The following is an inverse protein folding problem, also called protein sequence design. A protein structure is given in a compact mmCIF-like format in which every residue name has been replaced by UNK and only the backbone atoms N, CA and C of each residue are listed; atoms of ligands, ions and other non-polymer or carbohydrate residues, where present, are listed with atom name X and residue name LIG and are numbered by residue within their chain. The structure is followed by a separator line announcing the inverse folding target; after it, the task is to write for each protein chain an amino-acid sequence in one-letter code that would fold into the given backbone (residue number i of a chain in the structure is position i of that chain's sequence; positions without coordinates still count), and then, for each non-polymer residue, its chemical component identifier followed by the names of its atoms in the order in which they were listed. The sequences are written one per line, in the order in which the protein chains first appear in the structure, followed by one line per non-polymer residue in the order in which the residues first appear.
data_IF_385646178369
#
_entry.id   IF_385646178369
#
_cell.length_a   1.000
_cell.length_b   1.000
_cell.length_c   1.000
_cell.angle_alpha   90.00
_cell.angle_beta   90.00
_cell.angle_gamma   90.00
#
_symmetry.space_group_name_H-M   'P 1'
#
loop_
_entity.id
_entity.type
_entity.pdbx_description
1 polymer ?
#
# COMPACT_ATOMS: atom_id res chain seq x y z
N UNK A 1 3.47 -14.92 -9.13
CA UNK A 1 3.18 -15.06 -7.87
C UNK A 1 2.05 -13.98 -8.13
N UNK A 2 1.38 -13.26 -7.38
CA UNK A 2 0.09 -12.23 -7.61
C UNK A 2 0.57 -11.26 -6.31
N UNK A 3 0.52 -10.12 -6.34
CA UNK A 3 0.89 -8.91 -5.52
C UNK A 3 -0.25 -8.33 -5.16
N UNK A 4 -0.45 -7.05 -4.08
CA UNK A 4 -1.41 -6.22 -3.76
C UNK A 4 -1.36 -5.20 -5.11
N UNK A 5 -2.04 -4.36 -5.45
CA UNK A 5 -2.24 -3.35 -6.33
C UNK A 5 -2.49 -1.73 -5.88
N UNK A 6 -1.46 -1.23 -5.71
CA UNK A 6 -1.77 0.07 -5.44
C UNK A 6 -1.96 1.51 -6.33
N UNK A 7 -2.80 2.21 -6.00
CA UNK A 7 -3.27 3.47 -6.93
C UNK A 7 -3.08 4.90 -6.30
N UNK A 8 -2.04 5.68 -7.28
CA UNK A 8 -2.10 7.06 -6.22
C UNK A 8 -3.49 7.99 -6.70
N UNK A 9 -3.72 8.89 -6.01
CA UNK A 9 -4.87 9.69 -6.38
C UNK A 9 -4.32 10.70 -7.51
N UNK A 10 -4.78 10.73 -8.65
CA UNK A 10 -4.34 11.50 -9.52
C UNK A 10 -4.98 13.23 -9.37
N UNK A 11 -3.90 13.90 -9.82
CA UNK A 11 -4.50 15.55 -9.87
C UNK A 11 -5.26 15.57 -11.12
N UNK A 12 -5.55 17.08 -11.64
CA UNK A 12 -6.78 16.90 -12.41
C UNK A 12 -5.30 17.15 -13.91
N UNK A 13 -4.23 17.67 -14.14
CA UNK A 13 -3.62 17.20 -14.88
C UNK A 13 -3.16 15.62 -15.37
N UNK A 14 -3.10 15.13 -14.31
CA UNK A 14 -2.87 13.84 -14.49
C UNK A 14 -4.01 12.88 -15.32
N UNK A 15 -5.61 13.23 -14.65
CA UNK A 15 -6.49 12.82 -14.79
C UNK A 15 -6.90 13.26 -16.89
N UNK A 16 -6.18 14.06 -17.05
CA UNK A 16 -6.53 14.65 -18.37
C UNK A 16 -4.98 13.72 -19.32
N UNK A 17 -4.04 13.86 -18.53
CA UNK A 17 -3.07 12.82 -19.11
C UNK A 17 -3.46 11.14 -19.21
N UNK A 18 -4.38 10.57 -18.58
CA UNK A 18 -4.67 9.66 -18.34
C UNK A 18 -5.53 9.26 -19.63
N UNK A 19 -6.53 9.54 -20.44
CA UNK A 19 -6.76 9.18 -21.50
C UNK A 19 -6.19 9.78 -23.07
N UNK A 20 -6.81 9.05 -23.67
CA UNK A 20 -6.44 9.35 -25.17
C UNK A 20 -7.67 8.81 -26.04
N UNK A 21 -8.25 9.70 -26.80
CA UNK A 21 -9.25 9.44 -27.54
C UNK A 21 -10.68 8.38 -26.96
N UNK A 22 -11.03 9.32 -25.91
CA UNK A 22 -12.05 8.60 -24.63
C UNK A 22 -11.66 7.27 -24.48
N UNK A 23 -10.33 6.91 -24.04
CA UNK A 23 -9.81 5.46 -23.57
C UNK A 23 -9.24 6.10 -22.86
N UNK A 24 -9.02 4.78 -22.08
CA UNK A 24 -7.96 4.90 -20.73
C UNK A 24 -6.83 4.44 -20.93
N UNK A 25 -5.60 5.32 -21.04
CA UNK A 25 -4.24 5.06 -20.91
C UNK A 25 -3.55 4.45 -20.39
N UNK A 26 -3.99 4.01 -18.73
CA UNK A 26 -3.60 3.60 -17.44
C UNK A 26 -4.52 2.76 -16.87
N UNK A 27 -4.22 1.40 -16.36
CA UNK A 27 -5.50 1.16 -15.32
C UNK A 27 -5.85 1.83 -14.31
N UNK A 28 -6.94 2.24 -14.18
CA UNK A 28 -7.16 2.99 -13.64
C UNK A 28 -8.21 2.82 -12.14
N UNK A 29 -8.55 3.46 -10.82
CA UNK A 29 -9.70 3.13 -10.09
C UNK A 29 -10.23 4.66 -10.30
N UNK A 30 -11.64 4.42 -10.00
CA UNK A 30 -12.63 5.74 -9.69
C UNK A 30 -13.45 5.23 -8.58
N UNK A 31 -13.73 6.06 -7.84
CA UNK A 31 -13.73 6.09 -6.79
C UNK A 31 -15.24 7.13 -6.58
N UNK A 32 -16.34 6.52 -6.09
CA UNK A 32 -17.53 7.38 -6.40
C UNK A 32 -18.41 6.80 -5.21
N UNK A 33 -19.23 7.35 -4.78
CA UNK A 33 -20.63 6.91 -3.61
C UNK A 33 -21.13 5.63 -4.08
N UNK A 34 -20.81 5.26 -5.38
CA UNK A 34 -21.43 4.55 -5.91
C UNK A 34 -20.51 3.34 -5.74
N UNK A 35 -19.50 3.16 -4.94
CA UNK A 35 -18.44 2.49 -4.67
C UNK A 35 -16.91 2.62 -5.53
N UNK A 36 -16.44 1.17 -5.82
CA UNK A 36 -15.23 1.25 -6.72
C UNK A 36 -15.79 0.89 -8.13
N UNK A 37 -14.45 1.50 -9.47
CA UNK A 37 -14.53 0.92 -10.57
C UNK A 37 -13.30 1.01 -11.07
N UNK A 38 -13.10 -0.86 -11.51
CA UNK A 38 -11.38 -0.44 -11.95
C UNK A 38 -11.44 -0.34 -13.68
N UNK A 39 -10.84 1.13 -13.94
CA UNK A 39 -10.73 0.59 -15.75
C UNK A 39 -9.42 -0.08 -16.32
N UNK A 40 -9.66 -0.72 -16.95
CA UNK A 40 -8.33 -1.48 -17.54
C UNK A 40 -8.25 -0.51 -18.76
N UNK A 41 -6.65 -0.64 -19.61
CA UNK A 41 -5.93 0.04 -20.74
C UNK A 41 -6.93 -0.40 -21.76
N UNK A 42 -7.58 1.14 -22.17
CA UNK A 42 -8.11 0.85 -23.70
C UNK A 42 -9.60 0.66 -23.43
N UNK A 43 -10.43 0.69 -22.15
CA UNK A 43 -11.25 0.59 -21.19
C UNK A 43 -12.11 2.37 -22.11
N UNK A 44 -13.35 2.46 -22.76
CA UNK A 44 -13.56 3.33 -23.00
C UNK A 44 -14.56 3.89 -21.73
N UNK A 45 -14.42 5.29 -21.19
CA UNK A 45 -14.45 6.05 -20.13
C UNK A 45 -15.70 7.13 -20.57
N UNK A 46 -16.69 6.73 -20.40
CA UNK A 46 -18.22 7.53 -20.45
C UNK A 46 -17.67 8.56 -19.68
N UNK A 47 -18.55 9.21 -18.87
CA UNK A 47 -18.80 10.97 -17.59
C UNK A 47 -17.87 9.72 -16.46
N UNK A 48 -16.69 10.51 -15.85
CA UNK A 48 -16.25 10.07 -14.99
C UNK A 48 -16.72 10.93 -13.41
N UNK A 49 -17.54 10.65 -12.76
CA UNK A 49 -17.86 10.99 -11.38
C UNK A 49 -17.42 10.61 -10.03
N UNK A 50 -16.65 11.12 -9.78
CA UNK A 50 -15.28 10.53 -8.73
C UNK A 50 -14.01 10.79 -8.62
N UNK A 51 -13.51 10.33 -7.79
CA UNK A 51 -11.70 10.81 -7.86
C UNK A 51 -11.45 9.35 -8.51
N UNK A 52 -10.46 10.10 -9.33
CA UNK A 52 -9.37 9.43 -10.20
C UNK A 52 -8.37 8.55 -9.41
N UNK A 53 -7.64 7.23 -9.60
CA UNK A 53 -6.40 6.76 -8.83
C UNK A 53 -5.88 6.04 -10.26
N UNK A 54 -4.69 6.46 -9.80
CA UNK A 54 -3.93 5.70 -11.32
C UNK A 54 -2.61 4.40 -10.39
N UNK A 55 -2.96 3.89 -11.75
CA UNK A 55 -1.70 2.38 -10.48
C UNK A 55 -0.64 2.63 -10.85
N UNK A 56 -0.18 2.22 -9.79
CA UNK A 56 1.84 2.15 -9.77
C UNK A 56 2.23 1.72 -8.94
N UNK A 57 3.88 1.19 -9.45
CA UNK A 57 4.61 0.19 -9.33
C UNK A 57 4.39 -0.26 -7.45
N UNK A 58 4.01 -1.33 -7.30
CA UNK A 58 3.62 -1.44 -5.74
C UNK A 58 5.41 -1.62 -5.02
N UNK A 59 6.46 -2.08 -5.67
CA UNK A 59 7.39 -2.86 -5.17
C UNK A 59 8.27 -1.31 -3.94
N UNK A 60 8.24 0.09 -5.15
CA UNK A 60 8.27 0.86 -4.84
C UNK A 60 8.12 2.32 -3.97
N UNK A 61 6.32 2.04 -3.55
CA UNK A 61 5.51 2.60 -3.20
C UNK A 61 5.82 3.21 -2.29
N UNK A 62 6.32 2.61 -1.28
CA UNK A 62 6.50 3.08 0.00
C UNK A 62 7.15 4.67 -0.38
N UNK A 63 8.19 4.81 -1.26
CA UNK A 63 9.21 6.10 -1.15
C UNK A 63 7.84 7.46 -1.44
N UNK A 64 6.93 7.27 -2.37
CA UNK A 64 6.04 8.59 -2.57
C UNK A 64 4.45 8.14 -1.39
N UNK A 65 4.34 7.08 -1.03
CA UNK A 65 3.24 7.00 0.07
C UNK A 65 2.98 7.55 1.20
N UNK A 66 4.71 7.54 1.97
CA UNK A 66 4.15 7.78 3.08
C UNK A 66 5.75 8.31 3.56
N UNK A 67 5.81 9.44 4.50
CA UNK A 67 7.17 10.05 5.26
C UNK A 67 7.65 9.13 6.36
N UNK A 68 8.88 8.96 6.19
CA UNK A 68 9.46 8.11 7.25
C UNK A 68 9.21 8.85 8.60
N UNK A 69 9.83 9.99 8.81
CA UNK A 69 10.21 10.91 9.79
C UNK A 69 8.96 11.38 10.43
N UNK A 70 8.15 11.60 9.70
CA UNK A 70 6.54 12.17 10.47
C UNK A 70 5.63 11.31 10.22
N UNK A 71 5.78 9.75 9.60
CA UNK A 71 4.74 8.57 9.86
C UNK A 71 3.51 9.10 9.94
N UNK A 72 3.66 10.27 8.21
CA UNK A 72 1.77 10.09 7.55
C UNK A 72 2.21 10.08 6.44
N UNK A 73 0.74 10.11 5.66
CA UNK A 73 0.83 9.60 4.25
C UNK A 73 0.86 11.00 3.43
N UNK A 74 1.77 10.77 2.83
CA UNK A 74 2.36 12.01 1.94
C UNK A 74 0.89 12.27 0.64
N UNK A 75 0.76 11.60 -0.20
CA UNK A 75 -0.21 11.14 -1.06
C UNK A 75 -1.46 10.40 -0.97
N UNK A 76 -2.70 10.46 -1.33
CA UNK A 76 -3.81 9.67 -0.83
C UNK A 76 -4.16 8.64 -2.16
N UNK A 77 -4.54 7.01 -1.59
CA UNK A 77 -3.86 5.96 -2.21
C UNK A 77 -4.95 4.70 -1.61
N UNK A 78 -5.27 3.95 -2.52
CA UNK A 78 -5.92 2.63 -2.38
C UNK A 78 -5.34 1.79 -2.53
N UNK A 79 -5.15 0.42 -1.94
CA UNK A 79 -4.60 -0.45 -2.00
C UNK A 79 -5.42 -1.76 -1.59
N UNK A 80 -5.60 -2.48 -3.29
CA UNK A 80 -6.47 -3.60 -3.03
C UNK A 80 -5.68 -4.57 -2.92
N UNK A 81 -5.79 -5.23 -1.78
CA UNK A 81 -5.58 -6.88 -1.21
C UNK A 81 -5.76 -7.71 -2.54
N UNK A 82 -5.19 -8.92 -2.02
CA UNK A 82 -5.45 -10.08 -2.97
C UNK A 82 -6.58 -10.73 -2.17
N UNK A 83 -7.06 -9.99 -1.12
CA UNK A 83 -8.07 -11.02 -0.26
C UNK A 83 -8.79 -9.77 0.47
N UNK A 84 -9.54 -9.42 1.02
CA UNK A 84 -10.87 -8.83 1.54
C UNK A 84 -10.75 -7.11 0.55
N UNK A 85 -11.39 -6.54 2.01
CA UNK A 85 -11.61 -4.98 1.11
C UNK A 85 -10.78 -3.91 0.79
N UNK A 86 -10.89 -3.29 0.52
CA UNK A 86 -9.88 -1.92 -0.25
C UNK A 86 -9.44 -1.41 0.90
N UNK A 87 -8.18 -0.73 0.64
CA UNK A 87 -7.68 -0.14 1.92
C UNK A 87 -7.53 1.55 1.44
N UNK A 88 -7.94 2.25 2.01
CA UNK A 88 -8.11 4.07 1.99
C UNK A 88 -6.80 4.65 2.53
N UNK A 89 -5.67 5.12 1.96
CA UNK A 89 -4.75 6.00 2.73
C UNK A 89 -5.28 7.56 2.56
N UNK A 90 -5.50 8.69 3.33
CA UNK A 90 -5.47 9.91 3.29
C UNK A 90 -4.15 10.29 3.50
N UNK A 91 -4.02 11.15 2.38
CA UNK A 91 -3.08 12.36 2.47
C UNK A 91 -3.15 13.25 4.15
N UNK A 92 -2.25 13.32 4.60
CA UNK A 92 -2.05 13.84 6.40
C UNK A 92 -2.12 12.66 7.62
N UNK A 93 -2.80 11.06 6.98
CA UNK A 93 -3.20 10.71 8.19
C UNK A 93 -2.32 9.97 8.80
N UNK A 94 -2.12 9.63 9.91
CA UNK A 94 -1.06 9.06 10.53
C UNK A 94 -0.92 7.31 10.22
N UNK A 95 0.34 7.16 10.17
CA UNK A 95 0.25 5.86 9.88
C UNK A 95 1.39 4.92 11.26
N UNK A 96 1.56 4.38 10.94
CA UNK A 96 2.18 3.21 11.93
C UNK A 96 3.35 2.46 11.11
N UNK A 97 5.08 2.40 11.35
CA UNK A 97 5.90 2.11 10.18
C UNK A 97 6.63 1.11 11.05
N UNK A 98 6.78 0.19 10.80
CA UNK A 98 7.41 -1.19 12.08
C UNK A 98 8.43 -1.67 10.56
N UNK A 99 9.74 -1.70 11.03
CA UNK A 99 10.77 -2.36 9.84
C UNK A 99 11.22 -3.43 10.87
N UNK A 100 12.08 -4.38 9.83
CA UNK A 100 12.42 -5.70 10.11
C UNK A 100 13.63 -5.48 9.30
N UNK A 101 14.78 -5.47 10.04
CA UNK A 101 16.08 -5.62 9.67
C UNK A 101 16.98 -6.80 10.00
N UNK A 102 17.60 -7.60 9.23
CA UNK A 102 18.00 -8.75 9.07
C UNK A 102 18.81 -9.09 7.81
N UNK A 103 19.59 -10.50 8.24
CA UNK A 103 20.32 -10.73 7.18
C UNK A 103 19.60 -11.89 5.90
N UNK A 104 18.45 -12.22 6.71
CA UNK A 104 17.17 -12.89 6.31
C UNK A 104 15.58 -12.47 6.98
N UNK A 105 14.78 -11.90 6.44
CA UNK A 105 13.59 -11.48 6.60
C UNK A 105 12.64 -12.09 5.92
N UNK A 106 11.30 -12.83 6.68
CA UNK A 106 10.28 -13.69 6.28
C UNK A 106 9.00 -12.88 6.83
N UNK A 107 9.00 -11.88 5.77
CA UNK A 107 7.16 -11.27 6.35
C UNK A 107 5.97 -12.94 7.00
N UNK A 108 5.41 -12.44 7.64
CA UNK A 108 4.02 -13.09 8.01
C UNK A 108 2.98 -12.75 8.19
N UNK A 109 2.81 -11.79 7.84
CA UNK A 109 1.31 -10.75 7.67
C UNK A 109 1.55 -10.70 6.16
N UNK A 110 -0.06 -10.42 5.57
CA UNK A 110 -0.12 -10.06 4.32
C UNK A 110 -0.82 -8.41 4.13
N UNK A 111 -0.45 -7.83 3.32
CA UNK A 111 -1.72 -6.47 3.23
C UNK A 111 -2.85 -6.85 2.98
N UNK A 112 -3.51 -6.46 4.29
CA UNK A 112 -5.28 -6.13 4.13
C UNK A 112 -5.73 -7.16 5.73
N UNK A 113 -4.35 -8.01 6.23
CA UNK A 113 -4.52 -8.57 7.65
C UNK A 113 -5.09 -7.18 8.48
N UNK A 114 -5.96 -7.66 9.34
CA UNK A 114 -5.88 -6.84 10.85
C UNK A 114 -4.97 -7.71 12.56
N UNK A 115 -4.12 -6.46 12.40
CA UNK A 115 -3.10 -7.04 13.55
C UNK A 115 -3.32 -6.59 15.28
N UNK A 116 -2.94 -7.24 16.20
CA UNK A 116 -3.27 -6.57 17.55
C UNK A 116 -2.04 -6.74 18.11
N UNK A 117 -1.56 -6.01 19.26
CA UNK A 117 -0.46 -5.93 19.81
C UNK A 117 -0.14 -7.78 20.26
N UNK A 118 1.53 -8.15 19.74
CA UNK A 118 2.08 -9.36 20.20
C UNK A 118 2.03 -10.17 18.74
N UNK A 119 1.38 -9.70 17.68
CA UNK A 119 1.24 -10.35 16.42
C UNK A 119 2.36 -10.47 15.97
N UNK A 120 3.07 -11.39 15.55
CA UNK A 120 4.44 -11.82 14.68
C UNK A 120 4.28 -11.13 13.46
N UNK A 121 5.30 -10.09 13.03
CA UNK A 121 4.85 -9.75 11.74
C UNK A 121 5.86 -9.95 10.59
N UNK A 122 7.08 -10.59 11.36
CA UNK A 122 8.60 -10.96 10.04
C UNK A 122 8.96 -12.23 11.41
N UNK A 123 9.95 -13.02 10.59
CA UNK A 123 10.55 -13.67 10.97
C UNK A 123 11.99 -13.14 10.88
N UNK A 124 13.14 -12.90 11.70
CA UNK A 124 14.53 -12.22 11.04
C UNK A 124 15.52 -13.54 11.77
N UNK A 125 16.14 -13.53 10.91
CA UNK A 125 17.12 -14.70 10.92
C UNK A 125 18.63 -13.59 10.96
N UNK A 126 19.59 -13.47 11.97
CA UNK A 126 20.38 -12.66 12.35
C UNK A 126 21.52 -13.19 11.69
N UNK A 127 22.91 -12.72 11.36
CA UNK A 127 23.93 -12.81 11.02
C UNK A 127 24.60 -14.09 11.91
N UNK A 128 24.25 -13.64 12.90
CA UNK A 128 24.66 -15.15 14.18
C UNK A 128 24.05 -16.22 14.28
N UNK A 129 23.11 -16.54 13.16
CA UNK A 129 22.19 -17.48 12.66
C UNK A 129 21.19 -17.56 14.31
N UNK A 130 20.62 -16.70 14.89
CA UNK A 130 19.76 -16.48 15.55
C UNK A 130 18.14 -16.33 14.85
N UNK A 131 17.36 -17.07 15.53
CA UNK A 131 16.14 -16.79 14.89
C UNK A 131 15.51 -15.24 15.72
N UNK A 132 14.44 -14.51 15.28
CA UNK A 132 13.98 -13.61 16.42
C UNK A 132 12.46 -13.27 15.76
N UNK A 133 11.63 -13.14 15.94
CA UNK A 133 10.50 -12.43 15.77
C UNK A 133 10.55 -10.99 15.95
N UNK A 134 9.94 -10.21 14.77
CA UNK A 134 8.96 -8.93 15.44
C UNK A 134 8.02 -8.65 14.94
N UNK A 135 7.32 -8.56 16.14
CA UNK A 135 5.96 -8.36 16.88
C UNK A 135 5.74 -6.99 16.46
N UNK A 136 4.19 -6.79 16.18
CA UNK A 136 3.50 -5.13 16.66
C UNK A 136 3.18 -5.08 17.81
N UNK A 137 3.46 -3.71 18.06
CA UNK A 137 3.34 -3.24 19.64
C UNK A 137 1.71 -2.75 19.23
N UNK A 138 1.40 -2.23 17.86
CA UNK A 138 0.01 -1.52 18.08
C UNK A 138 -1.17 -2.41 18.04
N UNK A 139 -1.90 -1.70 17.38
CA UNK A 139 -3.29 -2.38 16.31
C UNK A 139 -3.67 -2.27 15.21
N UNK A 140 -4.10 -2.36 14.31
CA UNK A 140 -4.04 -1.77 12.84
C UNK A 140 -4.45 -2.52 11.85
N UNK A 141 -4.32 -2.30 10.90
CA UNK A 141 -4.54 -3.08 9.45
C UNK A 141 -2.99 -3.09 8.73
N UNK A 142 -3.18 -3.79 7.87
CA UNK A 142 -1.60 -4.03 7.18
C UNK A 142 -1.95 -3.34 6.13
N UNK A 143 -1.46 -2.01 5.46
CA UNK A 143 -1.76 -1.28 3.85
C UNK A 143 -0.59 -1.69 3.17
N UNK A 144 0.63 -1.83 3.96
CA UNK A 144 1.88 -2.04 3.12
C UNK A 144 2.76 -3.32 3.52
N UNK A 145 3.08 -3.95 2.97
CA UNK A 145 4.52 -4.45 2.93
C UNK A 145 5.41 -5.01 1.37
N UNK A 146 6.66 -3.99 2.15
CA UNK A 146 7.51 -3.64 1.18
C UNK A 146 9.08 -4.25 1.50
N UNK A 147 10.09 -4.51 0.47
CA UNK A 147 11.26 -4.96 0.83
C UNK A 147 11.83 -3.12 0.58
N UNK A 148 12.94 -2.94 1.37
CA UNK A 148 13.22 -1.35 1.21
C UNK A 148 15.26 -1.21 0.54
N UNK A 149 15.40 -2.72 1.55
CA UNK A 149 16.95 -3.10 1.37
C UNK A 149 17.37 -4.69 0.77
N UNK A 150 18.42 -4.67 0.13
CA UNK A 150 18.86 -6.50 -0.11
C UNK A 150 19.45 -6.54 0.72
N UNK A 151 20.56 -5.95 0.98
CA UNK A 151 21.72 -6.44 1.91
C UNK A 151 22.19 -5.45 2.97
N UNK A 152 21.96 -5.68 4.32
CA UNK A 152 20.94 -6.72 5.14
C UNK A 152 19.59 -6.58 4.42
N UNK A 153 18.83 -7.02 4.18
CA UNK A 153 17.71 -7.09 4.20
C UNK A 153 16.60 -6.48 4.97
N UNK A 154 15.98 -5.46 4.21
CA UNK A 154 14.78 -4.65 5.14
C UNK A 154 13.66 -4.63 4.98
N UNK A 155 12.41 -4.13 5.62
CA UNK A 155 11.57 -4.71 5.08
C UNK A 155 10.94 -3.34 6.15
N UNK A 156 9.99 -2.81 5.47
CA UNK A 156 8.75 -2.17 6.18
C UNK A 156 7.31 -2.65 5.98
N UNK A 157 6.76 -2.31 7.31
CA UNK A 157 5.09 -2.81 7.61
C UNK A 157 4.49 -1.09 7.63
N UNK A 158 3.56 -1.07 6.77
CA UNK A 158 2.92 0.42 7.06
C UNK A 158 1.52 -0.35 7.46
N UNK A 159 1.03 0.12 8.29
CA UNK A 159 -0.29 -0.09 9.31
C UNK A 159 -1.37 1.13 9.44
N UNK A 160 -2.37 1.25 9.26
CA UNK A 160 -3.18 1.97 9.45
C UNK A 160 -3.79 2.23 10.74
N UNK A 161 -3.86 2.73 12.06
CA UNK A 161 -4.91 2.47 12.78
C UNK A 161 -6.33 1.64 12.64
N UNK A 162 -6.99 1.13 13.36
CA UNK A 162 -7.87 0.46 13.63
C UNK A 162 -8.75 1.67 14.10
N UNK A 163 -9.64 1.80 13.58
CA UNK A 163 -10.72 2.95 14.24
C UNK A 163 -12.00 2.02 14.97
N UNK A 164 -12.08 1.74 15.53
CA UNK A 164 -13.46 0.89 16.26
C UNK A 164 -14.60 1.85 16.51
#
# INVERSE_FOLDING_TARGET
MSIPRIFAKASESEVKCAFSGGKAKHRLLVVSDEGLRVLDVGDEVGELVGDVYIQRVYDDAYRWLVDFEAGVVLKSAVVLPLSGPPIFLHEGERVYLIEALGRIVVPLVRVGEVVSPGRRLAAIFTGKRELRYLRSDVSGRIAYVGQIDVKPQRYIFILIPRLE
#
